data_IF_293102808425
#
_entry.id   IF_293102808425
#
_cell.length_a   1.000
_cell.length_b   1.000
_cell.length_c   1.000
_cell.angle_alpha   90.00
_cell.angle_beta   90.00
_cell.angle_gamma   90.00
#
_symmetry.space_group_name_H-M   'P 1'
#
loop_
_entity.id
_entity.type
_entity.pdbx_description
1 polymer ?
#
# COMPACT_ATOMS: atom_id res chain seq x y z
N UNK A 1 27.85 -7.27 -19.06
CA UNK A 1 27.08 -6.42 -19.05
C UNK A 1 26.47 -5.38 -18.14
N UNK A 2 26.38 -3.77 -18.48
CA UNK A 2 26.47 -3.14 -17.29
C UNK A 2 25.19 -3.08 -16.58
N UNK A 3 25.88 -3.21 -15.46
CA UNK A 3 24.78 -3.47 -14.24
C UNK A 3 24.15 -2.16 -13.32
N UNK A 4 23.58 -1.85 -13.13
CA UNK A 4 22.89 -0.81 -12.07
C UNK A 4 21.73 -0.95 -11.39
N UNK A 5 21.61 -0.23 -10.71
CA UNK A 5 20.58 0.37 -9.52
C UNK A 5 20.42 1.42 -9.72
N UNK A 6 18.69 1.78 -9.43
CA UNK A 6 18.22 3.42 -9.25
C UNK A 6 17.67 3.48 -8.01
N UNK A 7 17.49 4.50 -7.13
CA UNK A 7 17.10 4.71 -6.18
C UNK A 7 16.65 5.88 -6.47
N UNK A 8 14.77 6.74 -6.50
CA UNK A 8 14.80 7.75 -6.58
C UNK A 8 13.56 8.13 -5.95
N UNK A 9 13.35 9.51 -5.02
CA UNK A 9 11.76 9.39 -4.33
C UNK A 9 12.00 10.70 -4.59
N UNK A 10 10.36 11.15 -4.85
CA UNK A 10 10.13 12.76 -4.86
C UNK A 10 8.61 12.58 -4.65
N UNK A 11 8.36 13.97 -3.76
CA UNK A 11 7.26 14.71 -3.23
C UNK A 11 6.96 15.67 -3.27
N UNK A 12 5.82 16.04 -3.56
CA UNK A 12 5.23 17.14 -4.00
C UNK A 12 3.54 18.26 -4.16
N UNK A 13 3.53 19.25 -4.03
CA UNK A 13 1.88 19.72 -4.06
C UNK A 13 1.78 19.63 -5.48
N UNK A 14 0.67 19.57 -6.15
CA UNK A 14 0.53 19.64 -7.68
C UNK A 14 -0.15 21.29 -7.85
N UNK A 15 -1.17 21.68 -6.91
CA UNK A 15 -1.76 22.76 -6.56
C UNK A 15 -2.34 22.53 -5.22
N UNK A 16 -1.64 23.80 -4.32
CA UNK A 16 -1.93 23.89 -3.09
C UNK A 16 -2.70 24.79 -2.86
N UNK A 17 -3.68 24.23 -1.91
CA UNK A 17 -4.92 24.68 -1.85
C UNK A 17 -5.00 26.10 -0.40
N UNK A 18 -5.25 27.45 -0.65
CA UNK A 18 -5.09 28.23 0.58
C UNK A 18 -5.68 28.03 1.55
N UNK A 19 -6.95 26.81 1.84
CA UNK A 19 -7.51 26.16 2.70
C UNK A 19 -7.26 25.03 3.33
N UNK A 20 -5.90 24.91 3.81
CA UNK A 20 -5.48 23.51 3.79
C UNK A 20 -5.92 22.15 3.67
N UNK A 21 -5.93 22.37 2.10
CA UNK A 21 -6.36 21.22 1.28
C UNK A 21 -5.32 21.08 -0.24
N UNK A 22 -5.00 20.30 -0.79
CA UNK A 22 -4.79 20.46 -2.75
C UNK A 22 -4.47 18.88 -3.02
N UNK A 23 -3.41 19.07 -4.38
CA UNK A 23 -3.34 17.80 -4.45
C UNK A 23 -1.89 17.40 -4.48
N UNK A 24 -1.41 16.77 -3.64
CA UNK A 24 -0.28 16.11 -3.75
C UNK A 24 0.01 15.03 -4.94
N UNK A 25 1.08 14.79 -5.08
CA UNK A 25 1.93 13.66 -5.63
C UNK A 25 3.32 12.87 -4.83
N UNK A 26 3.07 11.63 -5.10
CA UNK A 26 4.63 10.92 -4.30
C UNK A 26 4.90 9.98 -5.64
N UNK A 27 6.26 10.02 -5.71
CA UNK A 27 6.72 8.87 -6.63
C UNK A 27 8.38 8.57 -6.06
N UNK A 28 8.19 7.30 -5.89
CA UNK A 28 9.24 6.47 -5.03
C UNK A 28 9.61 5.17 -6.04
N UNK A 29 10.84 5.19 -6.56
CA UNK A 29 11.60 4.41 -7.43
C UNK A 29 12.29 3.61 -7.07
N UNK A 30 12.74 2.40 -6.91
CA UNK A 30 13.60 1.46 -6.11
C UNK A 30 13.54 0.61 -7.39
N UNK A 31 14.94 0.26 -8.01
CA UNK A 31 15.24 -0.69 -9.50
C UNK A 31 16.56 -0.97 -9.71
N UNK A 32 16.72 -1.85 -9.41
CA UNK A 32 18.05 -3.42 -9.60
C UNK A 32 18.10 -3.77 -11.78
N UNK A 33 18.86 -4.16 -11.78
CA UNK A 33 18.90 -4.26 -13.04
C UNK A 33 18.95 -5.73 -13.44
N UNK A 34 19.45 -6.48 -12.57
CA UNK A 34 19.01 -7.84 -12.12
C UNK A 34 19.09 -8.37 -10.82
N UNK A 35 18.60 -9.47 -10.77
CA UNK A 35 18.63 -10.12 -9.84
C UNK A 35 19.47 -10.57 -8.27
N UNK A 36 20.81 -10.80 -9.44
CA UNK A 36 21.71 -10.73 -8.57
C UNK A 36 22.66 -9.66 -7.92
N UNK A 37 22.30 -8.48 -8.27
CA UNK A 37 22.88 -7.54 -7.84
C UNK A 37 23.23 -7.35 -6.47
N UNK A 38 22.68 -7.87 -5.79
CA UNK A 38 23.26 -7.66 -4.08
C UNK A 38 23.82 -8.33 -3.85
N UNK A 39 24.35 -9.63 -4.37
CA UNK A 39 24.97 -9.99 -3.78
C UNK A 39 26.51 -9.67 -4.27
N UNK A 40 26.77 -8.85 -5.43
CA UNK A 40 27.60 -8.13 -5.85
C UNK A 40 28.40 -6.99 -5.49
N UNK A 41 26.83 -6.35 -4.85
CA UNK A 41 26.96 -4.79 -4.43
C UNK A 41 26.63 -4.32 -3.00
N UNK A 42 26.49 -5.40 -2.03
CA UNK A 42 26.12 -5.26 -1.36
C UNK A 42 27.06 -4.37 0.06
N UNK A 43 27.95 -4.06 -0.41
CA UNK A 43 29.21 -3.47 0.15
C UNK A 43 28.79 -1.88 -0.39
N UNK A 44 28.15 -0.94 0.53
CA UNK A 44 28.24 0.34 0.35
C UNK A 44 26.92 0.66 -0.37
N UNK A 45 25.64 0.17 -0.47
CA UNK A 45 24.31 0.88 -1.12
C UNK A 45 23.42 0.32 0.36
N UNK A 46 22.61 0.94 0.15
CA UNK A 46 21.08 0.93 1.05
C UNK A 46 20.40 -0.33 0.31
N UNK A 47 20.16 -0.36 -0.92
CA UNK A 47 19.89 -0.97 -1.97
C UNK A 47 20.62 -2.63 -2.11
N UNK A 48 21.87 -2.72 -1.88
CA UNK A 48 22.63 -4.04 -2.20
C UNK A 48 21.93 -5.01 -0.52
N UNK A 49 21.37 -4.62 0.11
CA UNK A 49 21.23 -5.28 1.29
C UNK A 49 20.23 -5.51 1.30
N UNK A 50 19.02 -4.56 0.74
CA UNK A 50 17.47 -5.16 0.32
C UNK A 50 17.25 -5.73 -0.76
N UNK A 51 16.63 -7.00 -0.63
CA UNK A 51 16.38 -7.71 -1.50
C UNK A 51 14.32 -7.78 -2.26
N UNK A 52 13.80 -6.89 -1.53
CA UNK A 52 12.73 -6.23 -1.69
C UNK A 52 12.79 -5.09 -1.91
N UNK A 53 12.35 -4.73 -3.23
CA UNK A 53 12.75 -3.33 -3.70
C UNK A 53 11.08 -2.91 -4.15
N UNK A 54 10.66 -1.96 -3.47
CA UNK A 54 9.15 -1.13 -3.82
C UNK A 54 9.38 0.05 -4.61
N UNK A 55 8.49 0.10 -5.67
CA UNK A 55 8.48 1.58 -6.44
C UNK A 55 7.10 1.08 -6.38
N UNK A 56 6.54 2.99 -6.38
CA UNK A 56 5.15 3.58 -5.60
C UNK A 56 4.82 4.72 -6.43
N UNK A 57 3.93 5.29 -6.73
CA UNK A 57 3.61 6.59 -7.42
C UNK A 57 1.99 6.34 -6.95
N UNK A 58 1.52 7.69 -6.45
CA UNK A 58 0.58 8.05 -6.03
C UNK A 58 0.34 9.39 -5.88
N UNK A 59 -1.50 10.13 -6.27
CA UNK A 59 -1.54 10.99 -5.64
C UNK A 59 -2.70 11.25 -4.76
N UNK A 60 -2.84 12.28 -4.07
CA UNK A 60 -3.67 12.11 -2.68
C UNK A 60 -3.81 14.01 -2.93
N UNK A 61 -5.53 13.76 -3.00
CA UNK A 61 -6.27 15.05 -2.84
C UNK A 61 -6.95 15.37 -1.41
N UNK A 62 -6.50 16.71 -0.66
CA UNK A 62 -7.35 17.20 0.24
C UNK A 62 -7.95 18.15 0.04
N UNK A 63 -9.55 18.00 0.88
CA UNK A 63 -10.20 19.43 0.57
C UNK A 63 -10.90 19.15 1.85
N UNK A 64 -10.99 20.62 3.08
CA UNK A 64 -11.66 20.94 4.07
C UNK A 64 -11.15 19.17 4.90
N UNK A 65 -12.78 18.76 5.24
CA UNK A 65 -12.82 17.08 5.78
C UNK A 65 -12.59 15.84 5.09
N UNK A 66 -12.34 15.73 4.14
CA UNK A 66 -12.37 14.78 2.52
C UNK A 66 -10.60 15.15 2.51
N UNK A 67 -10.32 13.19 2.61
CA UNK A 67 -9.02 13.28 1.98
C UNK A 67 -9.16 12.11 0.77
N UNK A 68 -8.78 11.76 -0.22
CA UNK A 68 -8.65 10.69 -1.18
C UNK A 68 -7.51 10.58 -1.54
N UNK A 69 -7.12 9.65 -2.20
CA UNK A 69 -5.57 8.97 -2.37
C UNK A 69 -5.83 7.78 -3.39
N UNK A 70 -5.15 7.66 -4.49
CA UNK A 70 -5.07 6.47 -5.63
C UNK A 70 -2.97 6.39 -5.12
N UNK A 71 -3.34 5.14 -5.46
CA UNK A 71 -1.91 4.62 -5.22
C UNK A 71 -1.32 3.32 -6.20
N UNK A 72 -0.53 3.30 -7.01
CA UNK A 72 0.28 2.01 -7.19
C UNK A 72 1.50 1.70 -7.00
N UNK A 73 1.30 0.46 -6.49
CA UNK A 73 2.93 -0.33 -5.74
C UNK A 73 3.36 -1.36 -6.67
N UNK A 74 4.23 -1.49 -6.87
CA UNK A 74 5.46 -2.71 -7.84
C UNK A 74 6.66 -3.02 -6.64
N UNK A 75 6.66 -4.13 -6.88
CA UNK A 75 7.59 -5.03 -6.32
C UNK A 75 8.82 -5.54 -6.86
N UNK A 76 9.78 -5.46 -6.69
CA UNK A 76 11.29 -6.46 -7.79
C UNK A 76 11.79 -6.90 -6.24
N UNK A 77 11.73 -8.40 -6.37
CA UNK A 77 12.47 -9.64 -5.72
C UNK A 77 13.89 -9.54 -6.28
N UNK A 78 14.79 -9.29 -5.79
CA UNK A 78 16.27 -9.94 -5.98
C UNK A 78 16.94 -10.83 -5.66
N UNK A 79 16.62 -12.31 -6.38
CA UNK A 79 17.10 -13.68 -5.56
C UNK A 79 17.73 -14.48 -6.71
N UNK A 80 18.15 -14.96 -6.23
CA UNK A 80 19.28 -16.11 -6.77
C UNK A 80 18.48 -17.56 -7.65
N UNK A 81 17.78 -17.44 -8.40
CA UNK A 81 17.18 -18.14 -9.08
C UNK A 81 17.45 -19.52 -9.51
N UNK A 82 18.75 -19.68 -9.31
CA UNK A 82 19.89 -20.96 -8.98
C UNK A 82 19.65 -22.13 -7.71
N UNK A 83 19.64 -21.00 -6.91
CA UNK A 83 19.41 -21.52 -5.50
C UNK A 83 17.39 -21.78 -4.97
N UNK A 84 17.42 -22.65 -4.96
CA UNK A 84 15.79 -23.12 -4.44
C UNK A 84 15.31 -22.83 -3.24
N UNK A 85 16.77 -23.12 -2.31
CA UNK A 85 16.57 -23.05 -0.98
C UNK A 85 16.32 -22.07 -0.31
N UNK A 86 16.99 -20.32 -0.52
CA UNK A 86 16.52 -19.16 -0.27
C UNK A 86 15.62 -18.60 -1.06
N UNK A 87 14.61 -18.71 -1.89
CA UNK A 87 13.50 -18.36 -2.41
C UNK A 87 12.89 -17.41 -1.40
N UNK A 88 13.06 -16.17 -1.70
CA UNK A 88 11.54 -15.23 -1.11
C UNK A 88 10.56 -15.13 -2.04
N UNK A 89 9.51 -15.10 -0.92
CA UNK A 89 8.26 -14.88 -1.51
C UNK A 89 7.91 -13.43 -1.67
N UNK A 90 7.66 -13.37 -2.93
CA UNK A 90 7.14 -11.56 -3.71
C UNK A 90 5.96 -11.09 -2.70
N UNK A 91 6.38 -10.02 -2.33
CA UNK A 91 4.58 -9.40 -1.65
C UNK A 91 3.62 -9.24 -2.70
N UNK A 92 2.56 -9.27 -2.98
CA UNK A 92 1.60 -8.86 -4.12
C UNK A 92 1.81 -7.30 -4.13
N UNK A 93 1.71 -6.81 -5.72
CA UNK A 93 1.53 -5.56 -5.96
C UNK A 93 0.45 -5.25 -5.78
N UNK A 94 -0.15 -3.92 -5.77
CA UNK A 94 -1.27 -3.29 -5.36
C UNK A 94 -1.50 -2.24 -6.67
N UNK A 95 -2.67 -2.61 -7.61
CA UNK A 95 -2.67 -1.59 -8.80
C UNK A 95 -4.18 -1.63 -9.09
N UNK A 96 -5.23 -0.90 -8.59
CA UNK A 96 -4.70 -0.21 -7.67
C UNK A 96 -4.94 -0.17 -6.19
N UNK A 97 -4.66 0.71 -5.75
CA UNK A 97 -5.15 1.48 -3.86
C UNK A 97 -6.30 2.39 -4.19
N UNK A 98 -7.09 2.63 -3.51
CA UNK A 98 -7.85 3.71 -3.64
C UNK A 98 -8.19 3.82 -2.16
N UNK A 99 -8.02 4.96 -1.62
CA UNK A 99 -8.46 5.69 -0.25
C UNK A 99 -9.38 6.62 -0.09
N UNK A 100 -10.31 6.70 0.87
CA UNK A 100 -11.25 8.01 1.23
C UNK A 100 -11.64 7.83 2.56
N UNK A 101 -11.46 8.93 2.85
CA UNK A 101 -11.32 9.67 4.14
C UNK A 101 -11.79 10.92 4.55
N UNK A 102 -13.43 10.86 5.58
CA UNK A 102 -13.89 11.41 5.71
C UNK A 102 -14.15 11.94 7.47
N UNK A 103 -13.46 12.97 7.62
CA UNK A 103 -13.69 13.57 9.02
C UNK A 103 -14.47 14.84 9.28
N UNK A 104 -15.12 15.01 10.17
CA UNK A 104 -16.15 16.01 10.80
C UNK A 104 -16.62 15.89 11.67
N UNK A 105 -15.80 16.99 12.66
CA UNK A 105 -15.72 17.13 14.17
C UNK A 105 -16.92 18.05 14.36
N UNK A 106 -17.70 18.16 15.61
CA UNK A 106 -18.44 19.31 15.80
C UNK A 106 -19.57 19.07 14.74
N UNK A 107 -20.13 18.45 15.17
CA UNK A 107 -21.71 18.12 14.05
C UNK A 107 -22.47 19.14 14.85
N UNK A 108 -23.91 19.26 14.22
CA UNK A 108 -24.97 19.10 14.87
C UNK A 108 -25.27 18.30 16.31
N UNK A 109 -25.22 19.11 17.35
CA UNK A 109 -25.20 18.37 18.74
C UNK A 109 -23.66 18.12 19.26
N UNK A 110 -22.63 18.10 19.25
CA UNK A 110 -21.46 18.06 19.29
C UNK A 110 -20.91 16.72 18.99
N UNK A 111 -21.21 15.79 17.92
CA UNK A 111 -20.84 15.01 17.51
C UNK A 111 -19.73 15.16 16.14
N UNK A 112 -18.99 14.02 16.77
CA UNK A 112 -17.64 13.73 15.63
C UNK A 112 -17.86 12.69 14.60
N UNK A 113 -17.84 12.56 13.48
CA UNK A 113 -17.82 11.80 12.65
C UNK A 113 -16.45 11.29 11.53
N UNK A 114 -16.28 9.98 11.69
CA UNK A 114 -15.40 9.82 10.81
C UNK A 114 -15.60 8.62 9.93
N UNK A 115 -15.56 8.70 8.35
CA UNK A 115 -15.30 7.80 7.80
C UNK A 115 -13.74 7.34 7.02
N UNK A 116 -13.53 6.28 6.98
CA UNK A 116 -12.39 5.78 6.51
C UNK A 116 -12.92 4.79 5.43
N UNK A 117 -12.36 4.10 3.79
CA UNK A 117 -12.71 3.81 3.22
C UNK A 117 -10.94 3.32 1.96
N UNK A 118 -10.41 2.11 2.22
CA UNK A 118 -10.04 1.38 1.64
C UNK A 118 -10.30 0.26 0.63
N UNK A 119 -9.64 0.75 -1.04
CA UNK A 119 -10.22 -0.19 -2.36
C UNK A 119 -8.87 -0.82 -2.39
N UNK A 120 -8.20 -1.83 -1.89
CA UNK A 120 -7.05 -2.84 -3.07
C UNK A 120 -7.23 -3.77 -3.64
N UNK A 121 -6.77 -3.45 -5.24
CA UNK A 121 -6.38 -4.88 -5.46
C UNK A 121 -5.42 -5.13 -5.81
N UNK A 122 -4.95 -6.95 -5.31
CA UNK A 122 -4.12 -7.34 -5.30
C UNK A 122 -3.76 -7.94 -6.81
N UNK A 123 -2.55 -8.21 -6.58
CA UNK A 123 -2.01 -8.59 -8.41
C UNK A 123 -0.17 -9.09 -7.82
N UNK A 124 -0.27 -10.56 -8.33
CA UNK A 124 0.66 -11.38 -8.03
C UNK A 124 1.20 -11.58 -9.54
N UNK A 125 2.48 -12.02 -9.65
CA UNK A 125 3.22 -12.22 -11.02
C UNK A 125 2.80 -13.82 -10.95
N UNK A 126 2.95 -14.51 -9.96
CA UNK A 126 1.85 -16.13 -9.62
C UNK A 126 0.87 -16.20 -9.95
N UNK A 127 -0.08 -15.43 -10.71
CA UNK A 127 -1.43 -15.60 -11.12
C UNK A 127 -1.05 -16.92 -11.60
N UNK A 128 -0.81 -16.58 -13.00
CA UNK A 128 -0.86 -17.68 -14.18
C UNK A 128 -0.13 -19.03 -13.68
N UNK A 129 0.41 -19.13 -12.69
CA UNK A 129 0.90 -20.69 -11.83
C UNK A 129 -0.22 -21.03 -11.35
N UNK A 130 -1.18 -20.06 -11.17
CA UNK A 130 -2.78 -20.65 -10.75
C UNK A 130 -3.71 -21.42 -11.91
N UNK A 131 -3.60 -20.94 -12.96
CA UNK A 131 -4.39 -21.60 -13.89
C UNK A 131 -3.78 -22.55 -13.78
N UNK A 132 -2.49 -22.73 -14.20
CA UNK A 132 -1.83 -24.19 -14.76
C UNK A 132 -2.23 -25.36 -13.60
N UNK A 133 -2.20 -24.57 -12.14
CA UNK A 133 -2.48 -26.17 -11.27
C UNK A 133 -3.43 -26.62 -11.20
N UNK A 134 -4.54 -26.31 -11.83
CA UNK A 134 -6.03 -26.57 -11.92
C UNK A 134 -6.06 -27.99 -13.10
N UNK A 135 -4.96 -28.03 -13.93
CA UNK A 135 -5.22 -29.27 -14.71
C UNK A 135 -4.66 -30.45 -14.23
N UNK A 136 -3.72 -30.24 -13.12
CA UNK A 136 -2.88 -31.92 -12.70
C UNK A 136 -2.57 -32.16 -11.02
N UNK A 137 -3.41 -32.72 -10.56
CA UNK A 137 -3.51 -33.18 -9.32
C UNK A 137 -2.32 -33.24 -8.34
N UNK A 138 -1.52 -32.69 -8.71
CA UNK A 138 0.02 -32.91 -7.70
C UNK A 138 0.03 -32.04 -6.42
N UNK A 139 -0.24 -31.89 -5.42
CA UNK A 139 -0.50 -30.88 -4.73
C UNK A 139 1.13 -30.54 -3.90
N UNK A 140 2.12 -30.45 -5.14
CA UNK A 140 3.09 -29.28 -5.03
C UNK A 140 3.24 -27.72 -5.46
N UNK A 141 1.93 -27.88 -6.11
CA UNK A 141 1.91 -26.59 -7.35
C UNK A 141 0.91 -25.44 -6.58
N UNK A 142 0.30 -26.07 -5.07
CA UNK A 142 -0.38 -25.43 -4.43
C UNK A 142 0.62 -23.94 -3.80
N UNK A 143 1.70 -24.71 -3.02
CA UNK A 143 2.32 -23.79 -3.08
C UNK A 143 2.92 -22.24 -3.38
N UNK A 144 3.17 -22.67 -4.81
CA UNK A 144 3.59 -21.53 -5.74
C UNK A 144 2.79 -20.47 -6.46
N UNK A 145 1.47 -20.80 -5.90
CA UNK A 145 0.43 -19.86 -6.57
C UNK A 145 -0.01 -18.96 -5.73
N UNK A 146 -0.50 -17.98 -6.36
CA UNK A 146 -0.76 -16.38 -5.53
C UNK A 146 -2.12 -15.96 -6.18
N UNK A 147 -3.18 -16.28 -6.12
CA UNK A 147 -4.29 -15.75 -7.11
C UNK A 147 -4.99 -14.57 -6.59
N UNK A 148 -4.77 -13.39 -7.84
CA UNK A 148 -4.80 -12.04 -7.82
C UNK A 148 -6.71 -11.77 -7.20
N UNK A 149 -6.46 -10.35 -6.08
CA UNK A 149 -7.94 -10.14 -4.98
C UNK A 149 -8.05 -8.94 -4.82
N UNK A 150 -9.44 -8.92 -4.74
CA UNK A 150 -9.78 -7.74 -4.38
C UNK A 150 -10.09 -7.36 -3.33
N UNK A 151 -9.52 -6.39 -2.21
CA UNK A 151 -10.15 -5.88 -1.24
C UNK A 151 -10.80 -4.54 -0.90
N UNK A 152 -11.76 -4.71 -0.40
CA UNK A 152 -13.15 -3.34 0.01
C UNK A 152 -12.63 -3.48 1.69
N UNK A 153 -12.62 -2.41 2.45
CA UNK A 153 -12.91 -2.20 3.68
C UNK A 153 -12.86 -0.86 3.98
N UNK A 154 -14.32 -0.61 4.82
CA UNK A 154 -14.78 0.23 5.12
C UNK A 154 -14.91 1.00 6.48
N UNK A 155 -14.32 1.66 7.64
CA UNK A 155 -14.66 1.71 9.07
C UNK A 155 -15.71 3.05 9.10
N UNK A 156 -16.88 2.81 9.72
CA UNK A 156 -17.21 4.21 10.16
C UNK A 156 -17.11 4.36 11.71
N UNK A 157 -17.38 5.50 12.42
CA UNK A 157 -17.16 5.68 13.57
C UNK A 157 -17.71 7.22 13.88
N UNK A 158 -18.84 7.31 14.78
CA UNK A 158 -19.56 8.29 15.73
C UNK A 158 -19.17 8.52 16.94
N UNK A 159 -18.95 9.24 17.32
CA UNK A 159 -18.57 10.23 18.89
C UNK A 159 -19.05 11.07 18.96
N UNK A 160 -19.17 11.74 20.84
CA UNK A 160 -19.87 12.50 21.13
C UNK A 160 -19.28 12.87 22.61
N UNK A 161 -18.28 13.82 22.77
CA UNK A 161 -17.19 14.56 23.68
C UNK A 161 -18.40 14.71 24.85
N UNK A 162 -18.53 14.54 25.67
CA UNK A 162 -19.00 15.02 27.26
C UNK A 162 -17.96 15.58 28.02
N UNK A 163 -17.89 16.82 27.78
CA UNK A 163 -16.78 17.25 29.10
C UNK A 163 -17.33 17.75 30.04
N UNK A 164 -17.09 17.80 31.54
CA UNK A 164 -17.52 18.36 32.66
C UNK A 164 -16.48 18.86 33.42
N UNK A 165 -16.51 19.78 33.94
CA UNK A 165 -15.36 20.26 35.16
C UNK A 165 -14.74 19.17 36.39
N UNK A 166 -15.52 17.83 36.27
CA UNK A 166 -15.39 16.68 37.16
C UNK A 166 -14.53 15.49 36.19
N UNK A 167 -14.74 15.80 34.53
CA UNK A 167 -13.78 14.52 34.03
C UNK A 167 -14.82 14.93 32.48
N UNK A 168 -14.59 13.71 31.62
CA UNK A 168 -14.56 13.61 30.26
C UNK A 168 -15.34 12.10 30.22
N UNK A 169 -16.43 11.88 28.93
CA UNK A 169 -16.97 10.81 28.92
C UNK A 169 -16.79 11.17 27.25
N UNK A 170 -16.49 10.39 26.66
CA UNK A 170 -16.62 10.06 25.02
C UNK A 170 -17.34 8.60 24.38
N UNK A 171 -18.37 7.87 24.20
CA UNK A 171 -18.76 7.44 23.86
C UNK A 171 -19.05 7.41 22.09
N UNK A 172 -18.47 6.35 21.86
CA UNK A 172 -18.14 5.87 20.65
C UNK A 172 -19.05 4.57 19.88
N UNK A 173 -19.66 4.79 18.45
CA UNK A 173 -20.51 3.88 18.47
C UNK A 173 -19.15 3.76 16.66
N UNK A 174 -19.02 1.83 16.52
CA UNK A 174 -18.16 1.77 15.27
C UNK A 174 -18.66 0.45 14.71
N UNK A 175 -18.66 0.96 13.27
CA UNK A 175 -19.10 0.31 12.25
C UNK A 175 -17.80 -0.50 11.39
N UNK A 176 -17.53 -1.89 11.25
CA UNK A 176 -16.49 -2.20 10.45
C UNK A 176 -17.60 -2.84 9.03
N UNK A 177 -17.19 -3.16 7.81
CA UNK A 177 -17.40 -3.49 6.66
C UNK A 177 -16.06 -3.87 5.83
N UNK A 178 -16.31 -5.17 5.08
CA UNK A 178 -15.28 -5.96 4.37
C UNK A 178 -16.04 -6.84 3.78
#
# INVERSE_FOLDING_TARGET
>A
SRRWSMNYAHTGLLNPSYAGGGLGFTLNVNRASDDNYWKDFSLGSTLGIQRLLSSDVGLSWTDGFVTTGIRAQKWQTLQDLANVNNRITPPFDRLPQVTARIQRYDLAGGFDFSVDGDFTRFSSARDTDCASATSNSSSKLFYNCAPNADRAVTWAQLSRPFVTPYGYVTPKVQLHGR
#
